data_IF_094475157117
#
_entry.id   IF_094475157117
#
_cell.length_a   1.000
_cell.length_b   1.000
_cell.length_c   1.000
_cell.angle_alpha   90.00
_cell.angle_beta   90.00
_cell.angle_gamma   90.00
#
_symmetry.space_group_name_H-M   'P 1'
#
loop_
_entity.id
_entity.type
_entity.pdbx_description
1 polymer ?
#
# COMPACT_ATOMS: atom_id res chain seq x y z
N UNK A 1 -28.17 6.71 -76.75
CA UNK A 1 -27.80 7.56 -75.43
C UNK A 1 -28.68 6.51 -74.03
N UNK A 2 -27.65 6.00 -73.59
CA UNK A 2 -28.12 5.05 -72.24
C UNK A 2 -27.16 6.02 -70.95
N UNK A 3 -27.66 6.34 -70.29
CA UNK A 3 -26.86 7.11 -68.68
C UNK A 3 -26.81 5.61 -67.83
N UNK A 4 -25.70 5.40 -67.66
CA UNK A 4 -25.77 4.50 -66.56
C UNK A 4 -25.08 5.26 -65.13
N UNK A 5 -26.18 5.18 -64.06
CA UNK A 5 -25.60 5.80 -62.98
C UNK A 5 -24.35 5.35 -62.46
N UNK A 6 -23.22 5.70 -61.69
CA UNK A 6 -22.42 5.05 -60.89
C UNK A 6 -22.73 5.00 -59.14
N UNK A 7 -22.70 3.67 -58.79
CA UNK A 7 -23.02 3.64 -57.42
C UNK A 7 -21.61 3.59 -56.92
N UNK A 8 -22.00 4.47 -55.80
CA UNK A 8 -20.55 4.83 -54.65
C UNK A 8 -20.55 3.58 -54.05
N UNK A 9 -19.59 2.77 -53.89
CA UNK A 9 -19.00 1.77 -53.08
C UNK A 9 -18.70 2.69 -51.62
N UNK A 10 -19.24 2.15 -50.81
CA UNK A 10 -18.86 2.86 -49.14
C UNK A 10 -17.78 1.81 -48.83
N UNK A 11 -16.62 2.56 -47.85
CA UNK A 11 -14.96 2.63 -47.96
C UNK A 11 -15.41 1.48 -46.65
N UNK A 12 -14.70 -0.02 -46.98
CA UNK A 12 -15.07 -0.66 -45.67
C UNK A 12 -14.03 -0.11 -44.64
N UNK A 13 -14.48 -0.24 -43.33
CA UNK A 13 -13.66 0.76 -42.05
C UNK A 13 -12.96 -0.12 -41.23
N UNK A 14 -11.65 -0.43 -41.37
CA UNK A 14 -11.01 -1.48 -40.64
C UNK A 14 -11.09 -1.70 -39.53
N UNK A 15 -11.39 -2.47 -38.96
CA UNK A 15 -11.97 -3.07 -37.36
C UNK A 15 -10.33 -3.47 -36.99
N UNK A 16 -9.77 -2.26 -36.64
CA UNK A 16 -8.66 -2.10 -35.58
C UNK A 16 -9.30 -3.07 -34.24
N UNK A 17 -8.45 -4.32 -34.33
CA UNK A 17 -8.13 -5.74 -33.47
C UNK A 17 -6.96 -5.06 -33.19
N UNK A 18 -6.95 -4.49 -31.45
CA UNK A 18 -5.61 -4.11 -31.15
C UNK A 18 -5.07 -5.25 -30.68
N UNK A 19 -3.87 -5.68 -31.29
CA UNK A 19 -3.64 -6.68 -30.72
C UNK A 19 -2.60 -6.50 -29.31
N UNK A 20 -3.13 -6.84 -28.15
CA UNK A 20 -2.53 -6.71 -27.04
C UNK A 20 -1.26 -7.55 -26.94
N UNK A 21 0.00 -6.68 -27.27
CA UNK A 21 1.43 -7.68 -26.93
C UNK A 21 2.00 -7.70 -25.92
N UNK A 22 2.00 -8.94 -25.80
CA UNK A 22 2.03 -9.73 -24.03
C UNK A 22 3.71 -9.25 -24.43
N UNK A 23 4.28 -7.74 -23.96
CA UNK A 23 5.43 -7.49 -23.54
C UNK A 23 5.87 -7.85 -22.21
N UNK A 24 6.65 -9.20 -22.24
CA UNK A 24 6.50 -9.99 -20.94
C UNK A 24 8.05 -9.03 -20.55
N UNK A 25 7.28 -7.97 -20.10
CA UNK A 25 8.37 -6.76 -18.92
C UNK A 25 9.11 -7.70 -17.83
N UNK A 26 10.76 -8.27 -17.62
CA UNK A 26 11.01 -8.19 -16.91
C UNK A 26 10.81 -8.33 -15.63
N UNK A 27 9.58 -8.32 -14.56
CA UNK A 27 9.11 -8.03 -13.66
C UNK A 27 10.10 -8.62 -12.21
N UNK A 28 10.93 -9.41 -12.42
CA UNK A 28 11.42 -10.42 -11.81
C UNK A 28 12.68 -10.01 -11.17
N UNK A 29 13.18 -8.65 -11.78
CA UNK A 29 14.27 -7.71 -12.16
C UNK A 29 14.32 -6.91 -10.42
N UNK A 30 13.28 -6.91 -9.83
CA UNK A 30 13.49 -6.34 -8.52
C UNK A 30 13.07 -7.36 -7.39
N UNK A 31 13.40 -8.37 -7.25
CA UNK A 31 13.82 -9.34 -6.51
C UNK A 31 14.85 -8.90 -5.47
N UNK A 32 16.04 -8.78 -6.47
CA UNK A 32 17.34 -8.77 -5.90
C UNK A 32 17.88 -7.72 -4.99
N UNK A 33 16.84 -6.75 -4.58
CA UNK A 33 17.66 -5.34 -3.96
C UNK A 33 17.48 -5.82 -2.50
N UNK A 34 18.23 -6.76 -2.03
CA UNK A 34 18.17 -7.29 -0.48
C UNK A 34 19.48 -5.92 -0.06
N UNK A 35 20.04 -5.32 -0.81
CA UNK A 35 20.93 -4.01 -0.10
C UNK A 35 20.51 -2.79 -0.31
N UNK A 36 19.62 -2.32 -0.57
CA UNK A 36 18.69 -1.22 -0.95
C UNK A 36 17.28 -0.74 -0.03
N UNK A 37 17.62 -0.71 1.25
CA UNK A 37 16.70 -0.04 1.85
C UNK A 37 15.17 -1.19 1.95
N UNK A 38 14.55 -1.19 2.89
CA UNK A 38 12.66 -1.75 2.69
C UNK A 38 11.82 -0.92 2.04
N UNK A 39 12.42 0.19 1.50
CA UNK A 39 11.69 1.00 0.39
C UNK A 39 11.82 0.40 -1.10
N UNK A 40 10.64 0.95 -1.91
CA UNK A 40 10.93 0.55 -3.37
C UNK A 40 9.87 1.53 -3.91
N UNK A 41 10.26 2.36 -4.71
CA UNK A 41 9.85 3.45 -5.47
C UNK A 41 9.69 2.86 -6.96
N UNK A 42 8.13 3.02 -7.05
CA UNK A 42 7.73 2.39 -8.60
C UNK A 42 7.26 3.51 -9.33
N UNK A 43 7.67 3.85 -10.29
CA UNK A 43 6.83 4.86 -11.34
C UNK A 43 6.33 4.32 -12.48
N UNK A 44 5.09 4.70 -12.91
CA UNK A 44 4.48 4.23 -14.02
C UNK A 44 4.19 5.34 -15.01
N UNK A 45 4.16 5.61 -16.52
CA UNK A 45 3.80 5.83 -17.32
C UNK A 45 3.18 5.59 -18.05
N UNK A 46 2.16 6.36 -18.48
CA UNK A 46 1.35 5.79 -19.83
C UNK A 46 1.06 7.28 -20.77
N UNK A 47 0.50 7.09 -21.74
CA UNK A 47 -0.09 7.53 -22.96
C UNK A 47 -0.78 7.22 -24.18
N UNK A 48 -1.98 7.92 -23.79
CA UNK A 48 -2.77 7.45 -25.01
C UNK A 48 -3.47 5.88 -24.82
N UNK A 49 -3.85 4.90 -23.39
CA UNK A 49 -3.41 3.67 -23.51
C UNK A 49 -5.01 3.10 -24.66
N UNK A 50 -6.07 3.98 -25.37
CA UNK A 50 -7.42 3.92 -25.64
C UNK A 50 -8.08 2.94 -24.89
N UNK A 51 -7.91 2.76 -23.19
CA UNK A 51 -8.93 1.93 -22.72
C UNK A 51 -8.44 2.29 -21.31
N UNK A 52 -9.46 2.64 -20.45
CA UNK A 52 -9.02 2.84 -19.05
C UNK A 52 -8.68 1.59 -18.88
N UNK A 53 -7.46 1.45 -17.66
CA UNK A 53 -7.16 0.82 -17.13
C UNK A 53 -6.81 0.48 -15.46
N UNK A 54 -7.00 -0.37 -14.63
CA UNK A 54 -6.41 -0.73 -13.84
C UNK A 54 -4.86 -1.30 -13.60
N UNK A 55 -4.24 -0.83 -12.90
CA UNK A 55 -2.77 -1.59 -12.68
C UNK A 55 -3.10 -2.44 -10.71
N UNK A 56 -2.79 -3.21 -10.82
CA UNK A 56 -3.27 -3.93 -9.47
C UNK A 56 -1.57 -4.56 -8.85
N UNK A 57 -1.04 -3.94 -7.91
CA UNK A 57 0.07 -4.36 -7.36
C UNK A 57 -0.27 -5.36 -6.11
N UNK A 58 0.58 -6.32 -6.08
CA UNK A 58 0.48 -7.37 -4.80
C UNK A 58 1.42 -7.59 -3.98
N UNK A 59 1.30 -8.45 -3.33
CA UNK A 59 2.63 -9.33 -2.88
C UNK A 59 3.06 -10.36 -3.15
N UNK A 60 2.08 -11.11 -3.40
CA UNK A 60 2.20 -12.54 -3.91
C UNK A 60 1.28 -12.71 -5.40
N UNK A 61 2.26 -13.06 -6.79
CA UNK A 61 1.64 -13.01 -8.27
C UNK A 61 0.56 -14.35 -8.16
N UNK A 62 -0.30 -14.04 -8.68
CA UNK A 62 -1.88 -14.83 -8.80
C UNK A 62 -1.21 -16.20 -8.87
N UNK A 63 -1.98 -16.86 -8.01
CA UNK A 63 -1.69 -18.55 -8.29
C UNK A 63 -2.54 -18.82 -10.26
N UNK A 64 -2.04 -20.04 -10.72
CA UNK A 64 -3.11 -20.08 -11.48
C UNK A 64 -4.58 -20.55 -11.32
N UNK A 65 -5.25 -19.39 -11.88
CA UNK A 65 -6.65 -19.18 -12.29
C UNK A 65 -7.00 -17.80 -13.28
N UNK A 66 -8.27 -17.73 -13.42
CA UNK A 66 -8.71 -16.34 -13.45
C UNK A 66 -8.99 -15.42 -12.56
N UNK A 67 -8.26 -14.87 -12.79
CA UNK A 67 -8.53 -13.38 -11.66
C UNK A 67 -9.82 -13.01 -11.86
N UNK A 68 -10.30 -12.77 -10.27
CA UNK A 68 -12.35 -12.41 -10.37
C UNK A 68 -12.79 -13.49 -10.01
N UNK A 69 -12.72 -14.53 -10.36
CA UNK A 69 -13.29 -15.60 -10.63
C UNK A 69 -12.91 -16.57 -9.90
N UNK A 70 -11.74 -17.26 -9.79
CA UNK A 70 -11.13 -18.61 -9.89
C UNK A 70 -10.35 -17.98 -8.03
N UNK A 71 -9.60 -16.75 -8.42
CA UNK A 71 -8.37 -15.88 -7.67
C UNK A 71 -9.21 -14.39 -7.03
N UNK A 72 -8.92 -14.48 -5.94
CA UNK A 72 -8.96 -13.09 -5.49
C UNK A 72 -7.80 -12.67 -4.67
N UNK A 73 -6.94 -11.98 -5.27
CA UNK A 73 -5.83 -11.54 -5.12
C UNK A 73 -5.35 -10.70 -4.01
N UNK A 74 -4.65 -10.48 -3.16
CA UNK A 74 -4.54 -9.87 -1.45
C UNK A 74 -3.55 -8.68 -2.60
N UNK A 75 -4.09 -7.43 -3.08
CA UNK A 75 -3.86 -6.09 -3.20
C UNK A 75 -3.65 -5.17 -2.58
N UNK A 76 -2.55 -4.50 -2.45
CA UNK A 76 -2.02 -3.50 -1.63
C UNK A 76 -2.01 -1.97 -2.32
N UNK A 77 -1.79 -1.95 -3.85
CA UNK A 77 -2.79 -0.61 -4.36
C UNK A 77 -3.34 -0.84 -5.56
N UNK A 78 -4.08 -0.33 -5.84
CA UNK A 78 -4.87 0.03 -7.26
C UNK A 78 -4.80 1.33 -8.13
N UNK A 79 -4.38 1.59 -8.82
CA UNK A 79 -3.84 2.78 -9.62
C UNK A 79 -4.67 2.27 -11.17
N UNK A 80 -5.44 3.44 -11.11
CA UNK A 80 -6.36 3.67 -12.34
C UNK A 80 -6.02 4.75 -13.24
N UNK A 81 -5.62 4.56 -14.33
CA UNK A 81 -5.00 5.49 -16.05
C UNK A 81 -6.53 5.81 -16.60
N UNK A 82 -6.04 6.55 -17.30
CA UNK A 82 -7.38 7.20 -18.01
C UNK A 82 -7.15 6.26 -19.77
N UNK A 83 -7.71 6.10 -20.36
CA UNK A 83 -7.85 6.02 -21.91
C UNK A 83 -7.07 6.61 -23.12
N UNK A 84 -7.22 8.66 -22.37
CA UNK A 84 -6.38 8.95 -23.39
C UNK A 84 -6.18 10.19 -22.61
N UNK A 85 -4.59 10.94 -22.84
CA UNK A 85 -4.15 12.14 -22.25
C UNK A 85 -2.73 11.11 -21.74
N UNK A 86 -1.93 12.03 -21.10
CA UNK A 86 -0.93 11.56 -20.54
C UNK A 86 -1.15 10.95 -19.19
N UNK A 87 -0.92 9.88 -18.43
CA UNK A 87 -0.89 8.98 -16.97
C UNK A 87 0.54 9.08 -16.27
N UNK A 88 0.55 10.01 -15.01
CA UNK A 88 1.63 9.17 -14.62
C UNK A 88 1.27 9.18 -12.66
N UNK A 89 2.08 7.53 -12.17
CA UNK A 89 1.78 7.69 -11.20
C UNK A 89 3.10 7.00 -9.99
N UNK A 90 3.53 7.75 -9.09
CA UNK A 90 4.63 7.20 -8.61
C UNK A 90 3.35 6.91 -7.41
N UNK A 91 4.61 5.58 -7.32
CA UNK A 91 4.44 4.50 -6.18
C UNK A 91 5.34 4.07 -5.40
N UNK A 92 5.52 4.72 -3.88
CA UNK A 92 6.36 4.23 -2.98
C UNK A 92 5.59 2.99 -1.61
N UNK A 93 6.49 2.46 -1.76
CA UNK A 93 6.42 0.97 -0.93
C UNK A 93 7.34 1.12 0.00
N UNK A 94 6.88 1.39 1.33
CA UNK A 94 8.14 0.68 2.41
C UNK A 94 7.47 -0.20 3.22
N UNK A 95 8.20 -1.28 3.33
CA UNK A 95 8.21 -2.01 4.36
C UNK A 95 8.30 -1.87 5.88
N UNK A 96 8.87 -0.65 6.09
CA UNK A 96 9.05 -0.25 7.35
C UNK A 96 7.61 0.41 8.34
N UNK A 97 7.64 -0.33 8.93
CA UNK A 97 6.32 -0.61 10.10
C UNK A 97 6.59 -0.31 11.26
N UNK A 98 5.97 0.64 12.03
CA UNK A 98 5.71 1.08 13.42
C UNK A 98 4.81 1.01 13.93
N UNK A 99 4.58 1.65 15.50
CA UNK A 99 3.71 1.74 16.19
C UNK A 99 3.23 3.31 16.56
N UNK A 100 1.90 3.31 16.30
CA UNK A 100 1.55 5.18 16.59
C UNK A 100 0.44 5.07 17.68
N UNK A 101 0.39 6.15 18.19
CA UNK A 101 -0.79 6.41 19.21
C UNK A 101 -1.83 7.19 18.31
N UNK A 102 -3.27 7.10 18.60
CA UNK A 102 -4.11 7.43 17.48
C UNK A 102 -4.66 8.12 17.94
N UNK A 103 -5.18 9.53 17.69
CA UNK A 103 -6.24 10.41 17.61
C UNK A 103 -7.42 10.32 17.51
N UNK A 104 -8.51 9.80 18.33
CA UNK A 104 -9.87 9.94 17.75
C UNK A 104 -10.64 11.36 18.43
N UNK A 105 -10.93 11.65 17.14
CA UNK A 105 -12.20 12.74 17.73
C UNK A 105 -13.42 12.28 16.79
N UNK A 106 -14.28 12.41 17.28
CA UNK A 106 -15.84 12.70 17.17
C UNK A 106 -15.97 11.14 16.43
N UNK A 107 -15.82 10.01 16.25
CA UNK A 107 -15.70 9.04 15.60
C UNK A 107 -14.69 9.10 14.59
N UNK A 108 -13.60 9.86 14.32
CA UNK A 108 -13.46 9.87 12.92
C UNK A 108 -11.93 9.88 13.49
N UNK A 109 -10.68 8.59 13.05
CA UNK A 109 -9.43 8.21 13.43
C UNK A 109 -8.80 9.18 12.49
N UNK A 110 -7.80 10.00 13.56
CA UNK A 110 -6.92 11.13 12.73
C UNK A 110 -5.17 10.34 13.01
N UNK A 111 -4.96 10.75 11.70
CA UNK A 111 -3.34 10.50 12.17
C UNK A 111 -2.62 10.53 13.38
N UNK A 112 -1.38 9.95 13.84
CA UNK A 112 -1.19 10.14 15.02
C UNK A 112 -0.32 11.01 15.68
N UNK A 113 -0.63 11.03 16.73
CA UNK A 113 -0.10 12.13 17.93
C UNK A 113 1.90 11.74 17.81
N UNK A 114 1.76 10.87 17.82
CA UNK A 114 3.48 10.43 17.86
C UNK A 114 3.27 8.62 17.19
N UNK A 115 4.47 8.70 16.21
CA UNK A 115 4.63 7.12 15.86
C UNK A 115 6.03 6.85 16.11
N UNK A 116 6.16 5.63 16.15
CA UNK A 116 7.88 4.97 16.46
C UNK A 116 8.01 4.12 15.40
N UNK A 117 8.92 3.93 14.97
CA UNK A 117 9.52 2.86 13.94
C UNK A 117 9.66 1.55 14.89
N UNK A 118 9.57 0.00 14.62
CA UNK A 118 9.57 -0.83 14.92
C UNK A 118 9.31 -2.45 14.29
N UNK A 119 10.56 -3.19 14.11
CA UNK A 119 10.55 -3.97 12.90
C UNK A 119 10.46 -4.83 13.94
N UNK A 120 10.33 -6.63 13.22
CA UNK A 120 9.91 -7.64 13.34
C UNK A 120 11.28 -7.86 14.30
N UNK A 121 11.23 -8.70 15.67
CA UNK A 121 12.03 -9.01 16.50
C UNK A 121 11.87 -7.78 17.17
N UNK A 122 11.77 -6.83 17.47
CA UNK A 122 11.50 -5.74 18.22
C UNK A 122 10.76 -4.95 19.24
N UNK A 123 10.24 -4.52 20.01
CA UNK A 123 9.58 -3.70 21.30
C UNK A 123 9.62 -2.55 21.20
N UNK A 124 8.49 -1.89 21.20
CA UNK A 124 8.22 -0.31 21.87
C UNK A 124 7.17 -0.58 23.31
N UNK A 125 7.22 0.17 24.19
CA UNK A 125 6.77 0.80 25.00
C UNK A 125 6.03 1.91 24.58
N UNK A 126 4.58 1.85 25.22
CA UNK A 126 3.55 2.89 24.73
C UNK A 126 3.76 3.20 26.83
N UNK A 127 3.97 4.90 26.82
CA UNK A 127 4.10 5.91 27.91
C UNK A 127 3.46 7.21 27.79
N UNK A 128 2.61 7.51 29.03
CA UNK A 128 2.71 8.47 29.11
C UNK A 128 3.20 9.62 29.40
N UNK A 129 2.95 10.78 28.77
CA UNK A 129 4.10 11.93 28.97
C UNK A 129 4.45 12.31 30.51
N UNK A 130 5.31 12.68 30.94
CA UNK A 130 5.58 13.50 32.50
C UNK A 130 4.26 14.35 32.80
N UNK A 131 4.06 15.33 31.64
CA UNK A 131 2.88 16.42 31.92
C UNK A 131 1.88 15.71 31.96
N UNK A 132 1.48 14.67 31.24
CA UNK A 132 0.08 13.86 31.82
C UNK A 132 -0.85 14.17 30.25
N UNK A 133 -0.24 15.23 29.32
CA UNK A 133 -0.89 15.86 28.60
C UNK A 133 -1.01 14.88 27.03
N UNK A 134 -0.45 13.76 27.15
CA UNK A 134 -0.26 12.84 25.94
C UNK A 134 0.51 11.43 26.11
N UNK A 135 0.68 10.57 25.22
CA UNK A 135 1.05 9.38 24.92
C UNK A 135 2.28 9.45 23.91
N UNK A 136 3.06 8.35 24.21
CA UNK A 136 4.37 8.38 23.21
C UNK A 136 4.80 6.98 23.15
N UNK A 137 5.08 6.19 21.75
CA UNK A 137 6.09 5.10 22.23
C UNK A 137 7.51 5.51 22.35
N UNK A 138 8.40 4.41 23.05
CA UNK A 138 9.77 4.74 23.49
C UNK A 138 10.09 3.92 22.33
N UNK A 139 12.10 4.32 21.84
CA UNK A 139 12.84 4.20 21.37
C UNK A 139 12.57 2.08 20.97
N UNK A 140 12.58 1.78 19.77
CA UNK A 140 12.50 0.01 19.79
C UNK A 140 13.66 -0.11 20.42
N UNK A 141 13.75 -1.35 21.12
CA UNK A 141 14.60 -2.64 21.94
C UNK A 141 14.44 -3.90 21.47
N UNK A 142 15.55 -4.29 21.21
CA UNK A 142 15.43 -5.95 21.35
C UNK A 142 14.21 -6.78 22.24
N UNK A 143 13.62 -7.51 21.22
CA UNK A 143 12.13 -8.08 21.47
C UNK A 143 12.29 -9.49 21.48
N UNK A 144 11.07 -10.15 21.21
CA UNK A 144 11.30 -11.44 21.05
C UNK A 144 11.11 -11.85 19.72
N UNK A 145 11.90 -12.66 18.68
CA UNK A 145 12.54 -13.01 17.44
C UNK A 145 10.99 -13.25 16.92
N UNK A 146 10.88 -12.76 15.17
CA UNK A 146 9.86 -13.22 14.83
C UNK A 146 8.21 -12.56 14.80
N UNK A 147 8.51 -12.00 16.07
CA UNK A 147 7.35 -10.78 16.15
C UNK A 147 7.96 -9.54 16.34
N UNK A 148 6.86 -8.65 16.05
CA UNK A 148 6.60 -6.99 16.41
C UNK A 148 5.99 -6.77 17.88
N UNK A 149 6.09 -5.73 18.83
CA UNK A 149 6.34 -5.49 19.88
C UNK A 149 5.76 -4.63 20.68
N UNK A 150 4.04 -4.37 20.87
CA UNK A 150 4.29 -2.67 21.44
C UNK A 150 3.09 -3.30 23.03
N UNK A 151 3.84 -2.99 24.05
CA UNK A 151 3.75 -3.06 25.39
C UNK A 151 2.91 -2.05 25.96
N UNK A 152 1.31 -2.50 26.31
CA UNK A 152 0.90 -0.70 26.57
C UNK A 152 1.48 -0.60 28.33
N UNK A 153 2.35 0.29 28.32
CA UNK A 153 3.02 0.92 29.99
C UNK A 153 2.39 1.27 30.20
N UNK A 154 1.17 2.12 30.18
CA UNK A 154 0.81 3.71 30.61
C UNK A 154 -0.42 2.52 31.87
N UNK A 155 -0.62 3.39 33.14
CA UNK A 155 -1.46 2.90 33.75
C UNK A 155 -3.02 3.05 33.77
N UNK A 156 -3.54 3.27 32.64
CA UNK A 156 -4.32 2.93 32.23
C UNK A 156 -4.86 2.25 30.40
N UNK A 157 -6.00 1.38 30.11
CA UNK A 157 -6.18 1.25 28.64
C UNK A 157 -5.63 2.19 27.88
N UNK A 158 -5.38 2.19 26.67
CA UNK A 158 -4.63 2.95 25.90
C UNK A 158 -5.08 2.49 24.49
N UNK A 159 -5.34 3.59 23.59
CA UNK A 159 -5.29 3.09 22.21
C UNK A 159 -3.94 3.25 21.40
N UNK A 160 -3.72 2.20 20.35
CA UNK A 160 -2.22 2.04 19.90
C UNK A 160 -2.27 1.21 17.90
N UNK A 161 -2.17 2.08 17.65
CA UNK A 161 -2.03 1.43 16.07
C UNK A 161 -1.15 0.87 15.30
N UNK A 162 -0.74 0.43 14.41
CA UNK A 162 0.42 0.10 13.39
C UNK A 162 -0.09 0.91 12.02
N UNK A 163 1.27 0.70 11.50
CA UNK A 163 1.45 1.66 10.52
C UNK A 163 2.98 1.19 9.56
N UNK A 164 2.59 1.91 8.06
CA UNK A 164 3.67 2.32 7.49
C UNK A 164 4.56 3.74 7.14
N UNK A 165 5.80 3.40 7.42
CA UNK A 165 6.29 4.69 7.95
C UNK A 165 6.49 4.94 6.46
N UNK A 166 6.35 6.26 6.01
CA UNK A 166 7.16 6.80 4.45
C UNK A 166 8.99 6.51 4.64
N UNK A 167 9.78 6.58 3.19
CA UNK A 167 11.08 6.42 3.26
C UNK A 167 11.88 7.32 4.05
N UNK A 168 11.14 8.54 4.58
CA UNK A 168 11.91 9.54 5.42
C UNK A 168 11.72 8.90 7.01
N UNK A 169 10.79 8.07 7.51
CA UNK A 169 10.80 7.70 8.59
C UNK A 169 9.69 9.24 9.47
N UNK A 170 9.59 9.73 8.83
CA UNK A 170 9.20 11.34 9.08
C UNK A 170 6.91 11.37 9.07
N UNK A 171 6.47 10.08 8.79
CA UNK A 171 4.98 10.43 8.53
C UNK A 171 4.79 8.32 8.51
N UNK A 172 3.67 8.33 9.28
CA UNK A 172 3.27 7.08 9.55
C UNK A 172 1.56 6.94 8.62
N UNK A 173 1.85 6.00 7.70
CA UNK A 173 0.24 5.56 7.01
C UNK A 173 -0.51 4.64 8.16
N UNK A 174 -1.62 4.95 8.43
CA UNK A 174 -2.38 4.14 9.37
C UNK A 174 -2.83 2.85 9.11
N UNK A 175 -2.74 1.65 9.67
CA UNK A 175 -3.26 -0.08 8.40
C UNK A 175 -4.16 -0.09 9.73
N UNK A 176 -3.90 -0.14 11.14
CA UNK A 176 -4.99 -0.66 11.87
C UNK A 176 -4.55 0.12 13.30
N UNK A 177 -5.59 0.02 14.09
CA UNK A 177 -5.74 0.86 15.36
C UNK A 177 -6.56 -0.48 16.14
N UNK A 178 -6.23 -0.15 17.34
CA UNK A 178 -6.96 -1.03 18.29
C UNK A 178 -7.27 -0.21 19.65
N UNK A 179 -8.25 -0.25 20.03
CA UNK A 179 -8.65 0.51 20.99
C UNK A 179 -9.31 0.23 22.65
N UNK A 180 -8.76 0.64 23.75
CA UNK A 180 -9.11 -0.08 25.21
C UNK A 180 -8.09 -0.74 25.37
N UNK A 181 -6.79 -1.18 25.22
CA UNK A 181 -5.74 -2.06 25.31
C UNK A 181 -5.42 -2.06 26.75
N UNK A 182 -5.76 -2.99 27.81
CA UNK A 182 -5.56 -3.42 28.78
C UNK A 182 -4.13 -2.50 29.26
N UNK A 183 -3.63 -2.55 30.36
CA UNK A 183 -2.34 -2.12 31.26
C UNK A 183 -1.74 -3.36 31.18
N UNK A 184 -0.31 -3.66 31.30
CA UNK A 184 0.65 -4.50 31.29
C UNK A 184 0.00 -5.59 30.06
N UNK A 185 -0.76 -5.23 28.93
CA UNK A 185 -0.83 -6.06 27.74
C UNK A 185 -0.14 -5.73 26.71
N UNK A 186 0.80 -7.10 26.10
CA UNK A 186 1.61 -7.08 24.99
C UNK A 186 0.68 -7.21 23.95
N UNK A 187 0.73 -6.64 22.73
CA UNK A 187 0.49 -6.78 21.60
C UNK A 187 1.99 -7.67 20.65
N UNK A 188 1.40 -8.78 19.84
CA UNK A 188 2.40 -9.14 18.85
C UNK A 188 1.73 -9.26 17.61
N UNK A 189 2.44 -8.44 16.68
CA UNK A 189 2.52 -8.78 15.54
C UNK A 189 3.12 -9.83 14.62
N UNK A 190 2.76 -10.53 14.04
CA UNK A 190 3.23 -11.73 13.20
C UNK A 190 2.75 -10.93 11.63
N UNK A 191 3.96 -10.68 11.09
CA UNK A 191 4.13 -10.35 9.66
C UNK A 191 3.60 -11.60 8.75
#
# INVERSE_FOLDING_TARGET
MSTTVASTAVADTPSVEASLSVSSLDLNKFADAAAGGNSRALEFNSSNLGKEIDLLLMFEPPKVGKLFVDLFPVVWKVLSFSATGISSADVEYTADTGFFVPQIKSGNRVAASNAQSCQTGQKVTLKTNLNGNGQYFTPAVDGTPGVMQALNGTERPANMGIGFLNQAGTKMEPALVWNNIAYGFLFLFLP
#
